data_IF_323102387324
#
_entry.id   IF_323102387324
#
_cell.length_a   1.000
_cell.length_b   1.000
_cell.length_c   1.000
_cell.angle_alpha   90.00
_cell.angle_beta   90.00
_cell.angle_gamma   90.00
#
_symmetry.space_group_name_H-M   'P 1'
#
loop_
_entity.id
_entity.type
_entity.pdbx_description
1 polymer ?
#
# COMPACT_ATOMS: atom_id res chain seq x y z
N UNK A 1 24.69 -13.20 5.30
CA UNK A 1 23.55 -13.88 5.12
C UNK A 1 23.90 -15.77 4.41
N UNK A 2 23.71 -16.37 5.59
CA UNK A 2 23.84 -17.56 5.02
C UNK A 2 22.83 -18.54 3.91
N UNK A 3 23.51 -19.21 2.64
CA UNK A 3 22.27 -19.44 1.79
C UNK A 3 21.16 -19.99 2.61
N UNK A 4 21.42 -20.88 3.71
CA UNK A 4 20.04 -21.63 3.68
C UNK A 4 19.34 -20.89 4.30
N UNK A 5 19.48 -19.48 5.48
CA UNK A 5 18.60 -18.81 5.72
C UNK A 5 17.97 -17.34 4.57
N UNK A 6 18.59 -17.83 3.35
CA UNK A 6 17.62 -17.16 2.10
C UNK A 6 16.35 -18.02 1.53
N UNK A 7 17.24 -19.45 1.54
CA UNK A 7 16.05 -20.62 1.28
C UNK A 7 14.77 -20.85 2.37
N UNK A 8 15.40 -20.71 3.72
CA UNK A 8 14.38 -21.35 4.53
C UNK A 8 13.06 -19.46 4.07
N UNK A 9 13.84 -18.40 4.14
CA UNK A 9 12.91 -17.44 3.53
C UNK A 9 12.28 -17.68 2.59
N UNK A 10 13.03 -18.23 1.73
CA UNK A 10 11.93 -18.31 -0.31
C UNK A 10 10.76 -19.50 0.15
N UNK A 11 11.13 -21.09 1.18
CA UNK A 11 10.47 -21.80 1.65
C UNK A 11 8.99 -20.87 1.88
N UNK A 12 9.48 -20.26 3.35
CA UNK A 12 8.22 -19.38 3.93
C UNK A 12 7.38 -18.72 2.61
N UNK A 13 8.05 -18.09 1.79
CA UNK A 13 7.76 -16.78 1.00
C UNK A 13 6.83 -17.61 0.37
N UNK A 14 6.75 -19.08 -0.72
CA UNK A 14 6.18 -20.41 -1.12
C UNK A 14 4.88 -20.22 -0.55
N UNK A 15 5.56 -20.88 0.88
CA UNK A 15 4.11 -21.29 1.72
C UNK A 15 3.12 -20.11 2.08
N UNK A 16 3.42 -18.87 1.86
CA UNK A 16 2.28 -17.71 1.93
C UNK A 16 1.76 -17.07 0.47
N UNK A 17 2.47 -17.92 -0.55
CA UNK A 17 1.83 -17.55 -2.17
C UNK A 17 0.56 -18.64 -1.95
N UNK A 18 0.41 -19.54 -1.33
CA UNK A 18 -0.32 -20.42 -1.68
C UNK A 18 -1.61 -19.63 -0.62
N UNK A 19 -1.47 -19.03 0.05
CA UNK A 19 -2.50 -18.12 0.47
C UNK A 19 -2.89 -17.02 0.10
N UNK A 20 -3.52 -17.20 -1.10
CA UNK A 20 -3.91 -15.90 -2.25
C UNK A 20 -5.66 -15.77 -1.52
N UNK A 21 -5.20 -14.50 -1.33
CA UNK A 21 -6.61 -13.85 -0.23
C UNK A 21 -8.02 -13.65 -1.34
N UNK A 22 -8.62 -14.40 -1.54
CA UNK A 22 -9.75 -14.27 -2.02
C UNK A 22 -11.06 -13.50 -1.09
N UNK A 23 -10.87 -13.59 0.20
CA UNK A 23 -11.72 -12.94 0.81
C UNK A 23 -11.54 -11.94 1.50
N UNK A 24 -12.03 -11.01 1.65
CA UNK A 24 -11.32 -9.55 2.36
C UNK A 24 -11.29 -9.60 3.99
N UNK A 25 -12.29 -10.53 4.30
CA UNK A 25 -12.04 -10.90 5.81
C UNK A 25 -11.05 -11.52 6.06
N UNK A 26 -10.02 -12.19 5.53
CA UNK A 26 -8.83 -12.61 5.70
C UNK A 26 -7.73 -12.32 5.55
N UNK A 27 -7.47 -11.37 4.53
CA UNK A 27 -6.63 -10.42 4.78
C UNK A 27 -6.53 -9.45 5.96
N UNK A 28 -7.62 -9.19 6.84
CA UNK A 28 -7.40 -8.36 7.91
C UNK A 28 -7.05 -9.02 9.17
N UNK A 29 -7.05 -10.11 9.26
CA UNK A 29 -6.69 -10.89 10.36
C UNK A 29 -4.95 -11.23 9.99
N UNK A 30 -5.09 -12.09 9.08
CA UNK A 30 -3.79 -13.41 8.21
C UNK A 30 -2.95 -12.40 8.10
N UNK A 31 -3.30 -11.35 6.91
CA UNK A 31 -2.87 -10.21 5.79
C UNK A 31 -2.02 -9.39 7.22
N UNK A 32 -2.69 -9.13 8.11
CA UNK A 32 -1.77 -8.02 8.61
C UNK A 32 -0.75 -8.43 9.42
N UNK A 33 -0.45 -9.40 10.29
CA UNK A 33 0.98 -10.34 10.34
C UNK A 33 1.51 -10.61 9.37
N UNK A 34 0.92 -10.92 8.12
CA UNK A 34 1.36 -11.14 6.79
C UNK A 34 2.60 -9.95 6.74
N UNK A 35 1.88 -8.63 6.19
CA UNK A 35 2.00 -7.55 5.62
C UNK A 35 3.27 -7.17 6.58
N UNK A 36 3.03 -7.08 8.25
CA UNK A 36 4.41 -6.68 9.04
C UNK A 36 5.29 -7.71 8.92
N UNK A 37 4.91 -8.65 8.78
CA UNK A 37 6.75 -9.90 8.09
C UNK A 37 6.93 -9.66 7.29
N UNK A 38 6.25 -9.13 5.90
CA UNK A 38 7.20 -8.98 4.85
C UNK A 38 7.13 -7.37 4.74
N UNK A 39 6.82 -6.50 5.49
CA UNK A 39 7.10 -4.70 5.67
C UNK A 39 8.51 -4.74 6.24
N UNK A 40 9.16 -5.31 6.62
CA UNK A 40 10.41 -6.04 7.91
C UNK A 40 11.27 -6.54 6.90
N UNK A 41 10.82 -7.18 6.52
CA UNK A 41 11.99 -8.50 5.58
C UNK A 41 12.71 -8.00 4.55
N UNK A 42 13.98 -8.23 4.85
CA UNK A 42 15.46 -7.36 4.52
C UNK A 42 15.39 -7.85 2.98
N UNK A 43 14.59 -7.62 1.71
CA UNK A 43 14.34 -8.04 0.50
C UNK A 43 15.53 -7.80 -0.20
N UNK A 44 16.07 -6.76 0.18
CA UNK A 44 17.44 -6.41 -0.49
C UNK A 44 18.37 -7.27 -0.05
N UNK A 45 18.69 -7.71 0.90
CA UNK A 45 19.57 -9.21 1.26
C UNK A 45 19.90 -10.02 0.54
N UNK A 46 18.75 -10.17 -0.64
CA UNK A 46 18.43 -11.41 -1.85
C UNK A 46 18.54 -10.91 -2.78
N UNK A 47 19.38 -10.15 -3.30
CA UNK A 47 19.69 -9.30 -4.18
C UNK A 47 21.07 -9.73 -4.47
N UNK A 48 21.60 -10.38 -3.71
CA UNK A 48 23.37 -10.59 -4.17
C UNK A 48 23.52 -12.16 -4.63
N UNK A 49 22.15 -12.84 -4.32
CA UNK A 49 21.98 -14.11 -4.73
C UNK A 49 21.98 -14.76 -6.15
N UNK A 50 22.34 -15.55 -6.55
CA UNK A 50 22.12 -16.14 -8.26
C UNK A 50 20.53 -17.46 -7.53
N UNK A 51 19.69 -16.34 -8.13
CA UNK A 51 17.91 -17.09 -7.89
C UNK A 51 17.74 -18.25 -8.99
N UNK A 52 17.51 -19.25 -8.65
CA UNK A 52 16.29 -19.67 -9.56
C UNK A 52 15.15 -19.22 -10.56
N UNK A 53 15.39 -19.29 -11.85
CA UNK A 53 13.77 -18.33 -12.38
C UNK A 53 12.81 -18.34 -11.38
N UNK A 54 12.74 -19.80 -10.79
CA UNK A 54 11.04 -19.55 -10.13
C UNK A 54 11.23 -18.80 -8.77
N UNK A 55 12.76 -18.78 -8.01
CA UNK A 55 13.12 -18.15 -6.92
C UNK A 55 12.84 -16.58 -7.44
N UNK A 56 13.46 -16.08 -8.71
CA UNK A 56 13.09 -14.96 -8.94
C UNK A 56 11.99 -13.84 -8.95
N UNK A 57 11.18 -15.30 -9.91
CA UNK A 57 9.54 -15.00 -9.57
C UNK A 57 8.89 -14.68 -8.51
N UNK A 58 9.25 -15.57 -7.37
CA UNK A 58 8.49 -15.70 -6.13
C UNK A 58 8.83 -13.83 -5.49
N UNK A 59 10.18 -13.92 -5.85
CA UNK A 59 10.58 -12.43 -4.71
C UNK A 59 9.91 -11.38 -5.93
N UNK A 60 10.09 -11.50 -7.37
CA UNK A 60 8.94 -10.33 -8.22
C UNK A 60 7.77 -10.26 -7.47
N UNK A 61 6.84 -11.16 -7.30
CA UNK A 61 5.50 -11.54 -6.55
C UNK A 61 5.64 -10.62 -5.08
N UNK A 62 6.52 -11.25 -4.24
CA UNK A 62 6.84 -10.02 -3.02
C UNK A 62 7.08 -8.40 -3.39
N UNK A 63 7.65 -8.47 -3.94
CA UNK A 63 7.88 -6.72 -4.43
C UNK A 63 6.61 -6.62 -5.28
N UNK A 64 5.45 -6.45 -5.87
CA UNK A 64 4.07 -5.92 -6.23
C UNK A 64 3.54 -6.13 -4.69
N UNK A 65 3.46 -7.36 -4.15
CA UNK A 65 2.61 -6.93 -3.35
C UNK A 65 3.10 -5.88 -1.79
N UNK A 66 4.49 -5.95 -2.21
CA UNK A 66 5.26 -4.53 -0.87
C UNK A 66 4.16 -3.23 -1.81
N UNK A 67 4.35 -3.10 -3.25
CA UNK A 67 3.92 -1.94 -3.75
C UNK A 67 2.91 -1.78 -3.35
N UNK A 68 2.06 -2.81 -3.71
CA UNK A 68 0.45 -2.51 -3.98
C UNK A 68 -0.12 -2.03 -2.02
N UNK A 69 0.65 -2.89 -1.06
CA UNK A 69 0.42 -2.03 -0.02
C UNK A 69 1.04 -0.63 0.38
N UNK A 70 2.50 -0.25 0.06
CA UNK A 70 2.75 1.04 -0.28
C UNK A 70 1.78 2.01 -1.41
N UNK A 71 1.14 1.60 -2.14
CA UNK A 71 0.63 2.63 -2.69
C UNK A 71 -0.53 2.85 -1.62
N UNK A 72 -1.42 1.46 -1.32
CA UNK A 72 -2.17 1.67 -0.30
C UNK A 72 -2.33 2.34 0.71
N UNK A 73 -1.12 2.67 1.08
CA UNK A 73 -0.85 3.60 2.31
C UNK A 73 -0.25 5.18 2.19
N UNK A 74 -0.77 4.77 0.67
CA UNK A 74 -0.25 6.66 0.45
C UNK A 74 1.51 6.73 0.12
N UNK A 75 2.05 5.79 0.52
CA UNK A 75 3.80 5.62 0.07
C UNK A 75 4.26 5.91 -1.37
N UNK A 76 3.70 6.13 -1.93
CA UNK A 76 3.96 6.28 -3.99
C UNK A 76 5.75 6.06 -3.80
N UNK A 77 6.63 6.43 -3.09
CA UNK A 77 7.94 6.31 -3.54
C UNK A 77 8.58 5.09 -3.56
N UNK A 78 7.82 4.55 -2.26
CA UNK A 78 8.40 2.89 -1.83
C UNK A 78 7.68 1.99 -2.73
N UNK A 79 6.20 2.69 -3.34
CA UNK A 79 5.49 1.72 -4.27
C UNK A 79 6.12 1.66 -5.52
N UNK A 80 6.45 2.75 -6.21
CA UNK A 80 7.43 2.98 -7.20
C UNK A 80 8.58 2.06 -7.02
N UNK A 81 9.25 1.89 -6.07
CA UNK A 81 10.82 1.11 -5.77
C UNK A 81 10.52 -0.09 -5.73
N UNK A 82 9.38 -0.79 -5.05
CA UNK A 82 8.93 -1.56 -5.04
C UNK A 82 8.59 -2.55 -6.46
N UNK A 83 7.95 -2.13 -7.01
CA UNK A 83 6.98 -2.21 -8.37
C UNK A 83 8.73 -2.47 -9.54
N UNK A 84 9.54 -1.60 -9.16
CA UNK A 84 10.46 -1.46 -10.24
C UNK A 84 11.44 -2.73 -9.79
N UNK A 85 11.63 -2.86 -8.36
CA UNK A 85 12.74 -4.33 -7.93
C UNK A 85 11.69 -5.28 -8.49
N UNK A 86 10.62 -5.44 -8.65
CA UNK A 86 9.53 -6.79 -9.27
C UNK A 86 10.16 -7.39 -10.68
N UNK A 87 10.09 -6.06 -11.35
CA UNK A 87 10.51 -5.87 -12.90
C UNK A 87 11.70 -6.23 -13.09
N UNK A 88 12.87 -6.26 -12.48
CA UNK A 88 14.17 -6.60 -12.04
C UNK A 88 13.92 -7.85 -12.13
N UNK A 89 13.42 -8.86 -11.28
CA UNK A 89 13.62 -10.09 -11.21
C UNK A 89 12.65 -11.07 -11.60
N UNK A 90 11.80 -10.65 -12.75
CA UNK A 90 10.87 -11.42 -13.59
C UNK A 90 10.44 -10.97 -14.95
N UNK A 91 11.92 -10.99 -15.36
CA UNK A 91 12.25 -9.91 -16.64
C UNK A 91 11.43 -10.73 -17.75
N UNK A 92 10.50 -10.03 -18.37
CA UNK A 92 10.17 -10.57 -19.91
C UNK A 92 8.50 -11.54 -19.41
N UNK A 93 7.85 -11.45 -17.80
CA UNK A 93 7.09 -12.14 -17.77
C UNK A 93 5.83 -11.41 -17.68
N UNK A 94 4.58 -11.98 -17.04
CA UNK A 94 3.40 -10.97 -17.17
C UNK A 94 3.71 -10.63 -15.48
N UNK A 95 4.41 -10.62 -14.68
CA UNK A 95 4.76 -10.04 -13.46
C UNK A 95 5.29 -8.58 -13.94
N UNK A 96 6.40 -9.23 -14.99
CA UNK A 96 7.43 -7.80 -15.14
C UNK A 96 5.93 -6.28 -15.82
N UNK A 97 5.82 -7.19 -16.62
CA UNK A 97 4.18 -6.50 -17.43
C UNK A 97 3.06 -5.62 -16.09
N UNK A 98 2.68 -6.52 -15.73
CA UNK A 98 1.60 -5.58 -14.37
C UNK A 98 2.74 -5.05 -13.28
N UNK A 99 3.68 -4.80 -13.13
CA UNK A 99 4.74 -4.01 -12.40
C UNK A 99 5.13 -2.58 -13.31
N UNK A 100 4.97 -2.70 -14.83
CA UNK A 100 5.40 -1.57 -15.54
C UNK A 100 3.74 -0.98 -15.55
N UNK A 101 2.68 -1.53 -15.65
CA UNK A 101 1.26 -1.45 -15.49
C UNK A 101 1.15 -0.17 -14.07
N UNK A 102 1.11 -0.87 -12.74
CA UNK A 102 1.05 -0.38 -11.77
C UNK A 102 2.22 0.76 -10.95
N UNK A 103 3.33 0.79 -12.23
CA UNK A 103 4.07 2.06 -12.37
C UNK A 103 3.76 2.77 -12.88
N UNK A 104 2.74 2.72 -14.06
CA UNK A 104 1.79 4.06 -14.83
C UNK A 104 0.72 4.82 -13.72
N UNK A 105 0.16 3.64 -13.23
CA UNK A 105 -0.82 4.08 -12.78
C UNK A 105 -0.23 4.84 -11.09
N UNK A 106 0.47 4.68 -10.76
CA UNK A 106 0.90 5.89 -9.58
C UNK A 106 1.80 7.41 -10.16
N UNK A 107 2.28 7.16 -11.37
CA UNK A 107 2.64 8.27 -12.68
C UNK A 107 1.20 9.21 -12.49
N UNK A 108 0.57 8.41 -13.20
CA UNK A 108 -1.21 8.69 -12.79
C UNK A 108 -1.60 9.47 -11.67
N UNK A 109 -1.83 9.09 -10.64
CA UNK A 109 -2.03 9.72 -9.52
C UNK A 109 -0.74 10.70 -8.82
N UNK A 110 0.13 10.97 -9.69
CA UNK A 110 0.75 12.20 -9.33
C UNK A 110 0.90 13.34 -9.81
N UNK A 111 0.42 12.70 -11.39
CA UNK A 111 0.21 13.69 -12.66
C UNK A 111 1.45 13.70 -13.44
N UNK A 112 1.94 13.00 -13.36
CA UNK A 112 3.13 12.62 -14.42
C UNK A 112 2.89 12.03 -15.94
N UNK A 113 1.73 12.35 -16.77
CA UNK A 113 1.94 12.06 -17.89
C UNK A 113 2.77 11.42 -18.94
N UNK A 114 3.94 11.51 -19.01
CA UNK A 114 5.18 11.13 -19.97
C UNK A 114 5.26 9.98 -19.07
N UNK A 115 5.79 9.93 -18.16
CA UNK A 115 6.07 8.48 -17.19
C UNK A 115 5.28 7.72 -16.89
N UNK A 116 4.06 8.05 -16.85
CA UNK A 116 2.43 6.73 -16.84
C UNK A 116 2.47 6.17 -18.34
N UNK A 117 2.27 7.16 -19.48
CA UNK A 117 1.94 6.50 -20.72
C UNK A 117 3.72 5.84 -21.43
N UNK A 118 4.95 5.97 -20.53
CA UNK A 118 6.15 5.60 -20.99
C UNK A 118 6.06 3.75 -20.52
N UNK A 119 5.80 3.82 -19.34
CA UNK A 119 5.64 2.47 -18.38
C UNK A 119 4.19 1.65 -18.93
N UNK A 120 3.44 2.51 -19.83
CA UNK A 120 2.09 1.90 -19.54
C UNK A 120 2.66 1.16 -21.47
N UNK A 121 3.61 1.63 -21.99
CA UNK A 121 4.02 0.82 -23.14
C UNK A 121 4.74 0.04 -22.81
N UNK A 122 5.70 -0.07 -21.73
CA UNK A 122 6.24 -1.55 -21.80
C UNK A 122 5.78 -2.49 -21.06
N UNK A 123 4.51 -2.36 -20.61
CA UNK A 123 3.56 -3.14 -20.36
C UNK A 123 2.94 -3.83 -21.25
N UNK A 124 2.14 -3.12 -22.41
CA UNK A 124 1.69 -3.65 -23.92
C UNK A 124 2.65 -4.01 -23.97
N UNK A 125 3.89 -3.46 -24.40
CA UNK A 125 5.19 -4.84 -25.30
C UNK A 125 5.22 -5.63 -24.83
N UNK A 126 4.93 -6.08 -23.95
CA UNK A 126 5.16 -7.22 -22.96
C UNK A 126 3.52 -7.94 -22.80
N UNK A 127 2.68 -7.56 -22.85
CA UNK A 127 1.78 -8.09 -22.89
C UNK A 127 0.52 -7.32 -23.86
N UNK A 128 0.04 -7.78 -24.84
CA UNK A 128 -0.52 -7.04 -25.51
C UNK A 128 -1.68 -7.35 -26.07
N UNK A 129 -2.23 -8.46 -25.37
CA UNK A 129 -3.64 -8.69 -25.17
C UNK A 129 -4.52 -8.50 -23.82
N UNK A 130 -3.33 -7.68 -22.82
CA UNK A 130 -4.07 -6.95 -22.01
C UNK A 130 -5.23 -5.73 -21.79
N UNK A 131 -6.20 -5.72 -22.34
CA UNK A 131 -7.58 -5.33 -22.53
C UNK A 131 -7.12 -3.63 -21.16
N UNK A 132 -7.36 -3.88 -20.50
CA UNK A 132 -6.71 -3.11 -19.02
C UNK A 132 -5.78 -1.95 -19.51
N UNK A 133 -5.22 -2.71 -20.13
CA UNK A 133 -3.48 -1.40 -20.38
C UNK A 133 -3.82 -1.00 -21.39
N UNK A 134 -4.83 -0.83 -22.28
CA UNK A 134 -5.29 -0.33 -24.23
C UNK A 134 -6.37 0.72 -23.18
N UNK A 135 -7.19 0.28 -22.48
CA UNK A 135 -8.36 1.16 -21.57
C UNK A 135 -7.49 2.34 -21.00
N UNK A 136 -6.65 2.34 -20.33
CA UNK A 136 -5.92 3.12 -19.56
C UNK A 136 -5.46 3.83 -20.18
N UNK A 137 -4.38 3.17 -21.41
CA UNK A 137 -3.90 4.43 -22.34
C UNK A 137 -4.49 4.99 -22.76
N UNK A 138 -5.85 5.14 -23.46
CA UNK A 138 -6.35 5.77 -24.16
C UNK A 138 -7.36 6.79 -22.86
N UNK A 139 -7.68 6.37 -21.93
CA UNK A 139 -8.07 7.40 -20.45
C UNK A 139 -6.83 8.69 -20.62
N UNK A 140 -5.57 8.37 -20.97
CA UNK A 140 -4.81 8.99 -20.24
C UNK A 140 -4.18 9.81 -21.59
N UNK A 141 -4.69 9.62 -22.89
CA UNK A 141 -4.49 9.89 -23.90
C UNK A 141 -5.96 11.30 -24.18
N UNK A 142 -6.96 10.40 -24.11
CA UNK A 142 -8.29 11.24 -24.12
C UNK A 142 -8.53 12.50 -23.47
N UNK A 143 -8.23 12.41 -21.74
CA UNK A 143 -8.92 13.41 -21.17
C UNK A 143 -7.84 14.11 -20.05
N UNK A 144 -6.70 13.41 -20.76
CA UNK A 144 -5.19 14.26 -19.98
C UNK A 144 -5.24 13.32 -18.59
N UNK A 145 -4.25 13.46 -18.16
CA UNK A 145 -4.27 13.85 -16.65
C UNK A 145 -4.80 15.18 -15.67
N UNK A 146 -6.15 15.55 -15.40
CA UNK A 146 -6.62 16.89 -14.91
C UNK A 146 -5.49 16.93 -13.59
N UNK A 147 -5.58 17.97 -13.16
CA UNK A 147 -5.09 18.41 -11.76
C UNK A 147 -5.31 17.87 -10.47
N UNK A 148 -6.68 17.81 -10.89
CA UNK A 148 -7.68 17.04 -9.65
C UNK A 148 -7.45 15.60 -9.59
N UNK A 149 -6.70 14.32 -10.68
CA UNK A 149 -6.41 13.04 -10.30
C UNK A 149 -5.72 12.82 -9.80
N UNK A 150 -4.47 14.34 -9.09
CA UNK A 150 -3.30 13.78 -8.04
C UNK A 150 -3.73 13.61 -6.62
N UNK A 151 -4.12 12.26 -6.36
CA UNK A 151 -4.31 11.88 -5.09
C UNK A 151 -3.01 11.62 -4.10
N UNK A 152 -1.90 11.67 -4.58
CA UNK A 152 -0.78 12.43 -4.16
C UNK A 152 0.04 12.95 -4.49
N UNK A 153 1.07 14.21 -3.56
CA UNK A 153 2.00 15.21 -4.02
C UNK A 153 3.34 14.72 -3.51
N UNK A 154 4.42 13.92 -4.35
CA UNK A 154 5.69 13.09 -3.86
C UNK A 154 6.19 14.31 -2.56
N UNK A 155 6.15 15.24 -3.22
CA UNK A 155 6.86 16.17 -2.00
C UNK A 155 6.23 17.05 -0.93
N UNK A 156 4.36 16.20 -0.65
CA UNK A 156 3.83 16.73 0.32
C UNK A 156 4.35 16.10 1.93
N UNK A 157 4.08 16.95 2.67
CA UNK A 157 4.54 16.63 4.23
C UNK A 157 3.52 14.84 4.63
N UNK A 158 2.36 14.90 3.84
CA UNK A 158 1.51 13.75 4.10
C UNK A 158 2.10 12.67 3.12
N UNK A 159 2.59 12.51 2.25
CA UNK A 159 3.76 11.67 2.02
C UNK A 159 4.84 11.27 2.38
N UNK A 160 5.52 11.80 2.89
CA UNK A 160 7.00 11.80 3.85
C UNK A 160 6.79 11.12 4.83
N UNK A 161 5.26 11.88 5.59
CA UNK A 161 4.87 11.26 6.93
C UNK A 161 4.69 9.95 6.90
N UNK A 162 3.87 9.54 5.91
CA UNK A 162 3.64 8.00 5.57
C UNK A 162 4.52 7.04 5.13
N UNK A 163 5.01 7.40 4.98
CA UNK A 163 6.83 6.81 4.29
C UNK A 163 7.46 6.70 5.57
N UNK A 164 8.00 7.66 6.19
CA UNK A 164 8.64 7.32 7.56
C UNK A 164 7.58 6.50 8.32
N UNK A 165 6.77 6.68 8.55
CA UNK A 165 6.01 5.45 9.42
C UNK A 165 6.15 4.20 8.82
N UNK A 166 5.45 4.01 7.37
CA UNK A 166 6.05 2.73 6.56
C UNK A 166 7.38 2.36 6.81
N UNK A 167 8.57 2.68 6.91
CA UNK A 167 9.63 2.41 7.01
C UNK A 167 10.22 2.20 8.71
N UNK A 168 9.03 2.03 9.81
CA UNK A 168 9.37 2.26 10.84
C UNK A 168 9.54 3.34 11.32
N UNK A 169 10.12 4.38 10.70
CA UNK A 169 11.10 5.52 11.18
C UNK A 169 9.93 6.24 11.70
N UNK A 170 9.10 6.27 13.25
CA UNK A 170 8.63 6.75 13.87
C UNK A 170 8.94 8.20 14.61
N UNK A 171 10.06 8.59 14.73
CA UNK A 171 10.71 9.58 14.88
C UNK A 171 10.79 11.07 13.79
N UNK A 172 11.14 10.65 12.61
CA UNK A 172 11.03 11.30 11.25
C UNK A 172 9.62 11.39 11.03
N UNK A 173 8.51 10.57 11.29
CA UNK A 173 7.52 10.61 11.34
C UNK A 173 6.78 11.56 12.19
N UNK A 174 7.02 11.24 13.73
CA UNK A 174 6.26 12.25 14.46
C UNK A 174 6.97 13.80 14.24
N UNK A 175 8.16 14.27 13.77
CA UNK A 175 9.31 14.98 13.67
C UNK A 175 8.47 16.04 12.67
N UNK A 176 8.00 15.28 11.54
CA UNK A 176 7.57 15.71 10.27
C UNK A 176 5.57 16.37 10.70
N UNK A 177 5.13 15.42 11.49
CA UNK A 177 3.72 15.84 12.06
C UNK A 177 3.48 17.43 13.04
N UNK A 178 4.42 17.19 13.90
CA UNK A 178 4.66 18.45 14.57
C UNK A 178 5.77 19.88 14.44
N UNK A 179 5.99 19.47 13.28
CA UNK A 179 6.84 21.02 13.22
C UNK A 179 5.82 21.37 11.71
N UNK A 180 4.32 21.08 11.98
CA UNK A 180 3.48 21.83 10.76
C UNK A 180 2.67 22.44 11.62
N UNK A 181 2.33 22.27 12.72
CA UNK A 181 1.01 22.46 14.24
C UNK A 181 -0.32 22.64 13.31
N UNK A 182 -0.44 21.68 12.31
CA UNK A 182 -1.44 21.54 11.07
C UNK A 182 -2.69 20.45 11.85
N UNK A 183 -3.86 21.24 12.05
CA UNK A 183 -5.39 20.82 12.49
C UNK A 183 -5.69 19.40 11.58
N UNK A 184 -5.82 19.51 10.56
CA UNK A 184 -5.50 18.03 9.41
C UNK A 184 -4.40 17.57 9.94
N UNK A 185 -3.55 17.30 11.06
CA UNK A 185 -3.01 16.51 11.02
C UNK A 185 -3.36 14.93 12.40
N UNK A 186 -4.78 15.08 12.37
CA UNK A 186 -5.23 14.62 13.49
C UNK A 186 -5.52 12.77 12.75
N UNK A 187 -5.56 11.91 11.67
CA UNK A 187 -5.36 11.10 10.88
C UNK A 187 -3.69 10.53 11.05
N UNK A 188 -2.84 11.19 11.20
CA UNK A 188 -1.82 10.80 10.84
C UNK A 188 -1.33 10.66 11.95
N UNK A 189 -1.32 11.45 13.40
CA UNK A 189 -1.11 10.87 14.47
C UNK A 189 -1.58 9.84 15.41
N UNK A 190 -3.11 9.97 14.77
CA UNK A 190 -3.82 8.34 15.06
C UNK A 190 -3.09 7.53 14.18
N UNK A 191 -2.60 7.18 12.96
CA UNK A 191 -2.23 6.46 12.72
C UNK A 191 -0.34 6.13 13.11
N UNK A 192 -0.01 6.95 13.74
CA UNK A 192 1.27 7.02 14.58
C UNK A 192 1.35 6.27 15.67
N UNK A 193 0.03 6.77 16.30
CA UNK A 193 -0.10 6.10 17.64
C UNK A 193 -0.28 4.80 17.72
N UNK A 194 -1.63 4.52 17.05
CA UNK A 194 -2.00 3.26 16.52
C UNK A 194 -0.92 2.22 16.53
N UNK A 195 0.10 2.80 15.72
CA UNK A 195 1.97 1.96 15.38
C UNK A 195 2.31 1.74 16.42
N UNK A 196 2.28 2.40 17.46
CA UNK A 196 3.31 2.22 18.74
C UNK A 196 2.37 1.52 19.79
N UNK A 197 1.28 1.75 19.67
CA UNK A 197 0.40 0.89 20.35
C UNK A 197 -0.05 1.36 22.26
N UNK A 198 -0.01 2.63 22.03
CA UNK A 198 -0.03 3.49 23.05
C UNK A 198 -1.88 3.78 23.66
N UNK A 199 -1.54 4.28 24.81
CA UNK A 199 -3.09 4.66 24.97
C UNK A 199 -3.54 6.10 24.75
N UNK A 200 -2.54 6.82 24.18
CA UNK A 200 -2.75 7.88 23.97
C UNK A 200 -3.46 7.75 22.09
N UNK A 201 -3.30 6.82 21.44
CA UNK A 201 -4.18 6.14 20.82
C UNK A 201 -5.94 6.50 20.85
N UNK A 202 -6.62 5.46 21.93
CA UNK A 202 -7.62 5.61 22.28
C UNK A 202 -8.54 7.16 22.27
N UNK A 203 -7.40 8.08 23.06
CA UNK A 203 -7.90 9.42 23.35
C UNK A 203 -7.50 10.37 21.68
N UNK A 204 -7.10 9.79 20.50
CA UNK A 204 -7.14 10.51 19.69
C UNK A 204 -8.24 10.04 18.46
N UNK A 205 -8.73 8.35 18.99
CA UNK A 205 -10.23 7.86 18.42
C UNK A 205 -10.85 9.08 18.98
N UNK A 206 -11.14 9.37 20.12
CA UNK A 206 -12.03 10.00 20.60
C UNK A 206 -12.66 11.08 19.90
N UNK A 207 -11.24 12.51 19.88
CA UNK A 207 -11.27 13.07 19.15
C UNK A 207 -11.50 13.18 17.39
N UNK A 208 -11.08 11.89 16.72
CA UNK A 208 -11.45 11.54 15.50
C UNK A 208 -13.22 11.43 15.41
N UNK A 209 -13.73 10.84 16.42
CA UNK A 209 -15.25 10.88 16.76
C UNK A 209 -16.01 11.82 16.33
N UNK A 210 -15.16 13.04 17.35
CA UNK A 210 -15.57 14.37 17.64
C UNK A 210 -15.64 15.27 15.68
N UNK A 211 -14.93 14.54 15.18
CA UNK A 211 -14.83 15.26 13.35
C UNK A 211 -15.88 14.79 12.26
N UNK A 212 -16.66 15.49 12.02
CA UNK A 212 -17.91 15.39 11.08
C UNK A 212 -17.67 14.98 10.06
N UNK A 213 -16.53 15.53 9.63
CA UNK A 213 -15.77 14.95 8.12
C UNK A 213 -14.94 14.03 8.21
N UNK A 214 -14.19 13.32 9.12
CA UNK A 214 -12.80 12.33 9.32
C UNK A 214 -14.17 10.69 8.43
N UNK A 215 -13.33 9.83 7.20
CA UNK A 215 -13.27 8.89 7.11
C UNK A 215 -12.92 8.15 7.53
N UNK A 216 -12.84 6.81 8.20
CA UNK A 216 -11.86 5.65 8.59
C UNK A 216 -11.79 5.10 7.17
N UNK A 217 -10.43 5.16 6.70
CA UNK A 217 -9.38 4.57 5.52
C UNK A 217 -9.29 3.08 5.90
N UNK A 218 -9.39 2.04 5.04
CA UNK A 218 -8.77 1.00 4.90
C UNK A 218 -7.10 0.87 5.52
N UNK A 219 -6.76 1.86 4.80
CA UNK A 219 -5.05 2.30 5.27
C UNK A 219 -4.86 2.98 6.62
N UNK A 220 -6.31 3.35 7.69
CA UNK A 220 -6.15 3.75 8.83
C UNK A 220 -5.64 2.17 9.84
N UNK A 221 -6.11 1.64 9.17
CA UNK A 221 -6.05 -0.19 10.18
C UNK A 221 -4.94 -1.03 10.42
N UNK A 222 -4.17 -0.46 8.56
CA UNK A 222 -2.65 -1.10 8.53
C UNK A 222 -1.48 -0.75 10.02
N UNK A 223 -1.97 0.65 10.44
CA UNK A 223 -1.24 1.07 10.95
C UNK A 223 -1.67 0.95 12.56
N UNK A 224 -2.58 -0.17 12.79
CA UNK A 224 -2.98 -0.14 14.26
C UNK A 224 -2.36 -2.12 15.01
N UNK A 225 -1.79 -1.31 15.97
CA UNK A 225 -0.91 -2.77 16.97
C UNK A 225 -2.15 -3.43 17.13
N UNK A 226 -1.89 -5.09 16.83
CA UNK A 226 -2.73 -5.99 17.25
C UNK A 226 -2.86 -6.18 18.58
N UNK A 227 -2.17 -5.30 19.60
CA UNK A 227 -2.20 -5.62 20.96
C UNK A 227 -3.52 -4.34 21.19
N UNK A 228 -4.28 -3.51 20.18
CA UNK A 228 -4.74 -2.54 20.49
C UNK A 228 -6.47 -2.70 20.34
N UNK A 229 -6.32 -3.60 18.64
CA UNK A 229 -8.03 -4.15 18.25
C UNK A 229 -8.43 -5.16 19.40
N UNK A 230 -7.43 -6.22 20.00
CA UNK A 230 -7.30 -6.84 20.88
C UNK A 230 -8.69 -6.41 22.29
N UNK A 231 -8.84 -5.59 22.12
CA UNK A 231 -9.76 -4.54 23.33
C UNK A 231 -10.58 -4.52 23.03
N UNK A 232 -12.24 -4.47 23.80
CA UNK A 232 -13.48 -4.69 23.53
C UNK A 232 -13.32 -3.33 23.50
N UNK A 233 -12.29 -2.12 23.92
CA UNK A 233 -12.54 -0.60 23.57
C UNK A 233 -12.41 -0.37 22.35
N UNK A 234 -11.52 -0.82 21.30
CA UNK A 234 -11.61 -0.42 20.39
C UNK A 234 -12.55 -0.69 18.99
N UNK A 235 -13.27 -1.72 19.48
CA UNK A 235 -14.59 -2.30 18.77
C UNK A 235 -15.82 -1.33 19.10
N UNK A 236 -15.63 -1.21 20.75
CA UNK A 236 -17.26 0.12 20.94
C UNK A 236 -16.55 1.48 20.56
N UNK A 237 -15.34 1.60 19.62
CA UNK A 237 -15.62 3.17 19.11
C UNK A 237 -15.72 2.86 17.62
N UNK A 238 -15.27 1.84 17.37
CA UNK A 238 -15.78 1.47 15.78
C UNK A 238 -17.25 0.97 15.57
N UNK A 239 -18.01 0.35 16.33
CA UNK A 239 -19.80 0.82 16.65
C UNK A 239 -19.94 2.29 16.42
N UNK A 240 -19.33 2.84 17.75
CA UNK A 240 -19.73 4.31 17.87
C UNK A 240 -19.80 4.75 16.68
N UNK A 241 -18.46 5.17 16.05
CA UNK A 241 -18.32 5.90 14.38
C UNK A 241 -19.33 5.15 13.18
N UNK A 242 -19.41 3.64 13.30
CA UNK A 242 -20.68 3.28 12.53
C UNK A 242 -22.18 4.33 13.13
N UNK A 243 -22.19 4.13 14.36
CA UNK A 243 -23.86 4.61 14.89
C UNK A 243 -23.30 6.35 14.71
N UNK A 244 -22.98 7.39 14.53
CA UNK A 244 -22.46 8.48 13.75
C UNK A 244 -22.46 8.39 12.48
N UNK A 245 -22.82 7.25 11.92
CA UNK A 245 -22.75 7.20 10.17
C UNK A 245 -21.48 8.11 9.56
N UNK A 246 -20.38 7.64 10.33
CA UNK A 246 -19.04 8.13 9.48
C UNK A 246 -18.55 7.06 8.94
N UNK A 247 -18.01 7.67 7.57
CA UNK A 247 -17.67 6.40 7.18
C UNK A 247 -16.44 5.27 7.70
N UNK A 248 -16.79 4.11 7.64
CA UNK A 248 -15.85 3.23 8.44
C UNK A 248 -15.49 2.20 7.28
N UNK A 249 -15.08 2.55 6.61
CA UNK A 249 -14.88 1.30 5.27
C UNK A 249 -13.71 0.45 6.15
N UNK A 250 -14.72 -0.20 6.55
CA UNK A 250 -13.99 -2.07 6.88
C UNK A 250 -13.58 -2.62 5.01
N UNK A 251 -14.30 -2.35 4.18
CA UNK A 251 -14.25 -3.25 2.89
C UNK A 251 -13.37 -2.28 2.20
N UNK A 252 -12.35 -2.99 1.89
CA UNK A 252 -11.72 -1.69 0.14
C UNK A 252 -12.96 -2.11 -0.77
N UNK A 253 -13.51 -0.91 -0.72
CA UNK A 253 -14.29 -1.26 -2.25
C UNK A 253 -13.11 -1.12 -3.00
N UNK A 254 -12.74 -1.72 -3.67
CA UNK A 254 -11.61 -1.98 -5.17
C UNK A 254 -13.13 -1.51 -6.40
N UNK A 255 -13.32 -0.10 -6.29
CA UNK A 255 -14.21 0.33 -7.06
C UNK A 255 -13.04 1.49 -8.11
N UNK A 256 -12.13 0.88 -8.45
CA UNK A 256 -10.88 1.37 -9.70
C UNK A 256 -12.18 0.39 -10.49
N UNK A 257 -13.26 1.16 -11.21
CA UNK A 257 -14.01 1.07 -12.37
C UNK A 257 -15.03 -0.45 -12.27
N UNK A 258 -16.04 -0.54 -11.30
CA UNK A 258 -17.16 -1.33 -11.37
C UNK A 258 -18.32 -0.20 -11.55
N UNK A 259 -18.24 -0.27 -12.69
CA UNK A 259 -19.30 0.56 -13.86
C UNK A 259 -19.99 -0.29 -14.44
N UNK A 260 -20.04 -1.37 -13.92
CA UNK A 260 -20.45 -2.66 -13.86
C UNK A 260 -21.42 -2.95 -13.07
N UNK A 261 -22.45 -2.72 -13.18
CA UNK A 261 -23.52 -3.30 -11.96
C UNK A 261 -24.88 -2.29 -11.76
N UNK A 262 -25.48 -2.28 -12.89
CA UNK A 262 -26.90 -1.35 -12.92
C UNK A 262 -27.48 -1.79 -14.24
#
# INVERSE_FOLDING_TARGET
MKKAAVNEKIDLIKKLQFIRPNTPGYLVEKGFEFVHYYLNFPLKSISNFNLSKSDAECVADLYMLKGDLADLLSCPNVALQSYKYASKYSKGTFVTANAYFEISQIYVDIGDKKNALLNLKKAIALKDDCEQFYETQNEIAKYGLSKSHSLYSLSSWKTKASEAMYCGNWKRANSILYRKKRKNSLPFKFRLEGARGSEVFFKLFEELLETKDYQFDYADWFYIKPVLWNQSRFWNYVEEARKRKLSVCLERKFTRNSKEDA
#
